data_IF_992137059049
#
_entry.id   IF_992137059049
#
_cell.length_a   1.000
_cell.length_b   1.000
_cell.length_c   1.000
_cell.angle_alpha   90.00
_cell.angle_beta   90.00
_cell.angle_gamma   90.00
#
_symmetry.space_group_name_H-M   'P 1'
#
loop_
_entity.id
_entity.type
_entity.pdbx_description
1 polymer ?
#
# COMPACT_ATOMS: atom_id res chain seq x y z
N UNK A 1 56.67 -8.06 7.90
CA UNK A 1 55.56 -7.10 7.67
C UNK A 1 54.98 -6.53 9.05
N UNK A 2 55.01 -6.33 9.64
CA UNK A 2 54.08 -6.04 11.06
C UNK A 2 53.06 -5.10 10.58
N UNK A 3 51.54 -5.58 10.54
CA UNK A 3 50.82 -4.44 10.83
C UNK A 3 50.52 -3.32 11.64
N UNK A 4 50.64 -1.73 11.37
CA UNK A 4 50.55 -0.79 12.59
C UNK A 4 49.65 -1.34 13.37
N UNK A 5 49.82 -0.98 14.84
CA UNK A 5 49.24 -1.28 16.38
C UNK A 5 48.56 -0.18 15.88
N UNK A 6 46.92 -0.21 16.08
CA UNK A 6 45.56 0.69 15.84
C UNK A 6 45.75 1.69 17.26
N UNK A 7 46.73 2.87 17.38
CA UNK A 7 47.02 3.38 18.42
C UNK A 7 45.85 4.62 18.48
N UNK A 8 45.12 4.56 20.17
CA UNK A 8 44.17 5.51 20.18
C UNK A 8 44.87 7.05 20.53
N UNK A 9 44.47 7.81 19.74
CA UNK A 9 44.87 9.43 19.95
C UNK A 9 43.30 10.05 21.07
N UNK A 10 43.70 10.53 22.06
CA UNK A 10 42.92 11.40 23.01
C UNK A 10 43.16 13.12 22.23
N UNK A 11 41.99 12.93 21.51
CA UNK A 11 42.53 14.93 21.11
C UNK A 11 42.01 15.97 22.38
N UNK A 12 43.04 16.49 22.65
CA UNK A 12 42.73 17.72 23.98
C UNK A 12 42.73 18.65 22.39
N UNK A 13 42.02 20.08 22.57
CA UNK A 13 42.02 21.12 22.03
C UNK A 13 43.43 22.16 21.70
N UNK A 14 44.19 21.32 22.32
CA UNK A 14 45.85 22.34 22.32
C UNK A 14 46.57 20.92 22.21
N UNK A 15 46.78 19.74 22.47
CA UNK A 15 47.61 18.69 22.50
C UNK A 15 47.27 17.67 22.22
N UNK A 16 47.84 16.68 21.75
CA UNK A 16 47.64 15.21 21.44
C UNK A 16 48.26 14.19 21.92
N UNK A 17 47.75 13.53 23.12
CA UNK A 17 48.61 12.64 23.32
C UNK A 17 47.65 11.15 23.43
N UNK A 18 49.02 10.32 22.57
CA UNK A 18 48.48 8.88 22.31
C UNK A 18 48.44 8.12 23.63
N UNK A 19 47.57 7.75 23.98
CA UNK A 19 47.11 6.33 25.30
C UNK A 19 46.96 5.31 24.63
N UNK A 20 47.72 4.42 25.15
CA UNK A 20 47.70 2.92 24.42
C UNK A 20 46.47 2.24 25.27
N UNK A 21 45.22 2.69 24.41
CA UNK A 21 43.83 1.95 25.08
C UNK A 21 43.91 0.46 24.23
N UNK A 22 45.06 0.14 25.14
CA UNK A 22 44.51 -1.53 24.44
C UNK A 22 43.30 -1.97 25.33
N UNK A 23 42.19 -2.46 24.45
CA UNK A 23 41.00 -2.34 24.41
C UNK A 23 40.69 -4.04 25.14
N UNK A 24 41.68 -4.70 26.05
CA UNK A 24 41.84 -5.76 26.78
C UNK A 24 41.21 -6.13 27.54
N UNK A 25 40.55 -4.97 28.65
CA UNK A 25 40.24 -4.71 29.74
C UNK A 25 38.68 -3.86 30.12
N UNK A 26 38.19 -3.21 28.77
CA UNK A 26 37.23 -2.88 28.89
C UNK A 26 36.15 -3.49 28.57
N UNK A 27 34.82 -4.05 29.40
CA UNK A 27 33.61 -4.67 29.73
C UNK A 27 32.59 -3.50 29.22
N UNK A 28 31.74 -4.75 28.81
CA UNK A 28 30.37 -4.06 28.84
C UNK A 28 29.10 -4.88 29.74
N UNK A 29 28.29 -3.86 29.72
CA UNK A 29 26.88 -4.23 30.42
C UNK A 29 25.53 -4.27 29.66
N UNK A 30 24.76 -5.22 29.81
CA UNK A 30 23.72 -5.26 28.92
C UNK A 30 22.28 -5.15 30.49
N UNK A 31 21.40 -4.07 29.49
CA UNK A 31 20.55 -3.57 30.23
C UNK A 31 18.88 -4.54 29.37
N UNK A 32 18.05 -4.72 30.22
CA UNK A 32 16.62 -5.05 29.63
C UNK A 32 15.44 -4.36 31.08
N UNK A 33 14.62 -3.21 30.32
CA UNK A 33 13.22 -3.40 31.07
C UNK A 33 12.45 -4.28 31.09
N UNK A 34 12.14 -4.49 32.54
CA UNK A 34 10.97 -5.58 32.60
C UNK A 34 11.04 -6.96 32.41
N UNK A 35 11.37 -8.04 33.53
CA UNK A 35 11.11 -9.46 33.15
C UNK A 35 12.70 -9.74 32.82
N UNK A 36 13.77 -10.33 33.69
CA UNK A 36 14.76 -10.63 33.35
C UNK A 36 15.16 -12.07 33.17
N UNK A 37 15.65 -12.25 32.02
CA UNK A 37 15.87 -13.05 30.96
C UNK A 37 17.02 -13.86 31.96
N UNK A 38 16.89 -15.18 31.75
CA UNK A 38 18.12 -16.21 32.57
C UNK A 38 19.43 -15.55 32.47
N UNK A 39 20.39 -15.21 33.50
CA UNK A 39 21.75 -14.77 33.70
C UNK A 39 21.43 -13.40 33.73
N UNK A 40 20.38 -13.03 33.72
CA UNK A 40 20.21 -11.60 34.10
C UNK A 40 20.32 -11.22 35.92
N UNK A 41 20.90 -9.86 36.51
CA UNK A 41 20.50 -10.05 38.08
C UNK A 41 19.89 -8.75 38.33
N UNK A 42 18.50 -8.84 38.90
CA UNK A 42 17.68 -7.63 38.76
C UNK A 42 18.08 -6.67 39.72
N UNK A 43 17.86 -5.47 39.46
CA UNK A 43 18.44 -4.46 40.20
C UNK A 43 17.42 -2.95 40.10
N UNK A 44 16.38 -2.35 41.45
CA UNK A 44 15.70 -1.59 41.01
C UNK A 44 14.49 -1.41 39.60
N UNK A 45 14.30 -3.01 39.75
CA UNK A 45 13.25 -3.55 38.63
C UNK A 45 13.82 -3.57 37.04
N UNK A 46 14.99 -2.78 37.06
CA UNK A 46 15.81 -3.43 35.77
C UNK A 46 16.63 -4.45 35.93
N UNK A 47 17.01 -5.20 34.83
CA UNK A 47 17.97 -6.31 34.74
C UNK A 47 19.16 -6.42 33.96
N UNK A 48 20.76 -6.34 34.87
CA UNK A 48 21.61 -6.20 34.09
C UNK A 48 22.65 -8.24 33.89
N UNK A 49 23.23 -7.52 32.95
CA UNK A 49 24.33 -9.02 32.53
C UNK A 49 25.22 -8.18 31.78
N UNK A 50 26.31 -9.16 32.94
CA UNK A 50 28.03 -8.68 32.29
C UNK A 50 28.31 -9.22 30.80
N UNK A 51 28.64 -8.12 29.87
CA UNK A 51 29.40 -9.08 28.57
C UNK A 51 30.57 -9.19 28.57
N UNK A 52 31.12 -10.80 27.92
CA UNK A 52 32.58 -11.29 27.67
C UNK A 52 33.49 -10.71 26.90
N UNK A 53 32.85 -10.14 25.86
CA UNK A 53 32.98 -9.33 24.78
C UNK A 53 34.24 -7.98 25.41
N UNK A 54 35.38 -7.71 24.93
CA UNK A 54 35.62 -6.28 25.07
C UNK A 54 35.86 -5.54 23.97
N UNK A 55 35.54 -5.94 22.83
CA UNK A 55 34.66 -5.47 21.80
C UNK A 55 33.17 -4.57 21.64
N UNK A 56 33.27 -3.13 21.39
CA UNK A 56 32.03 -2.58 21.41
C UNK A 56 31.29 -3.25 20.86
N UNK A 57 31.78 -3.29 19.29
CA UNK A 57 30.20 -3.91 18.60
C UNK A 57 30.13 -4.94 18.34
N UNK A 58 30.38 -5.93 19.04
CA UNK A 58 30.18 -7.75 19.48
C UNK A 58 29.90 -7.43 21.29
N UNK A 59 29.85 -6.15 21.60
CA UNK A 59 28.95 -6.34 22.75
C UNK A 59 27.64 -5.56 22.54
N UNK A 60 27.05 -4.71 21.51
CA UNK A 60 26.31 -4.47 21.59
C UNK A 60 25.50 -5.45 20.75
N UNK A 61 26.16 -6.46 19.74
CA UNK A 61 25.87 -7.00 18.80
C UNK A 61 24.55 -8.91 20.29
N UNK A 62 25.57 -8.67 20.96
CA UNK A 62 25.21 -9.77 22.36
C UNK A 62 24.30 -9.09 22.97
N UNK A 63 24.40 -7.97 23.11
CA UNK A 63 23.03 -7.00 23.73
C UNK A 63 21.72 -7.44 23.30
N UNK A 64 21.98 -6.73 21.74
CA UNK A 64 20.59 -6.74 21.10
C UNK A 64 20.33 -8.18 20.66
N UNK A 65 20.48 -9.05 20.56
CA UNK A 65 20.64 -10.34 20.56
C UNK A 65 19.93 -11.06 21.35
N UNK A 66 20.07 -10.84 22.62
CA UNK A 66 19.27 -11.07 23.98
C UNK A 66 18.01 -10.05 24.56
N UNK A 67 17.78 -9.08 23.41
CA UNK A 67 16.45 -8.16 23.51
C UNK A 67 16.87 -7.33 24.30
N UNK A 68 18.15 -6.77 24.63
CA UNK A 68 18.85 -5.75 25.61
C UNK A 68 19.53 -4.94 24.74
N UNK A 69 19.86 -3.32 25.76
CA UNK A 69 20.87 -2.66 25.34
C UNK A 69 22.30 -2.56 26.33
N UNK A 70 22.81 -2.15 25.40
CA UNK A 70 24.02 -1.35 26.47
C UNK A 70 23.13 -0.40 27.32
N UNK A 71 24.36 -0.69 28.62
CA UNK A 71 23.65 -0.29 30.05
C UNK A 71 23.76 1.37 30.27
N UNK A 72 22.70 1.95 30.63
CA UNK A 72 22.56 3.14 31.38
C UNK A 72 22.19 3.50 32.57
N UNK A 73 23.20 3.63 33.48
CA UNK A 73 22.60 3.78 34.94
C UNK A 73 21.90 5.53 34.12
N UNK A 74 20.87 5.80 35.36
CA UNK A 74 19.94 6.37 35.69
C UNK A 74 20.47 7.25 37.46
N UNK A 75 20.76 6.11 38.32
CA UNK A 75 20.77 6.51 39.22
C UNK A 75 22.61 6.61 39.80
N UNK A 76 22.60 6.94 41.22
CA UNK A 76 24.49 6.30 41.29
C UNK A 76 24.20 5.43 42.04
N UNK A 77 23.28 4.85 42.88
CA UNK A 77 23.94 3.35 43.32
C UNK A 77 23.30 2.58 42.19
N UNK A 78 23.27 2.07 41.26
CA UNK A 78 22.88 1.32 39.96
C UNK A 78 24.39 1.43 39.29
N UNK A 79 25.56 2.25 39.95
CA UNK A 79 26.84 2.27 39.71
C UNK A 79 27.71 1.41 40.56
N UNK A 80 27.07 1.23 41.86
CA UNK A 80 27.62 0.73 43.02
C UNK A 80 27.32 -0.95 42.97
N UNK A 81 25.67 -1.32 42.07
CA UNK A 81 25.35 -2.30 41.89
C UNK A 81 26.17 -2.71 40.43
N UNK A 82 26.14 -2.08 39.60
CA UNK A 82 27.32 -2.56 38.65
C UNK A 82 28.65 -2.95 38.87
N UNK A 83 29.67 -2.42 39.58
CA UNK A 83 30.62 -2.53 40.14
C UNK A 83 30.66 -3.80 40.75
N UNK A 84 29.68 -4.37 41.72
CA UNK A 84 29.50 -5.44 42.31
C UNK A 84 29.31 -6.74 41.79
N UNK A 85 28.59 -6.50 40.46
CA UNK A 85 28.12 -7.67 39.63
C UNK A 85 29.17 -7.82 38.72
N UNK A 86 29.67 -6.48 38.45
CA UNK A 86 31.35 -7.16 37.74
C UNK A 86 32.61 -7.80 38.42
N UNK A 87 33.17 -7.77 39.66
CA UNK A 87 33.66 -8.34 40.88
C UNK A 87 33.02 -9.54 41.27
N UNK A 88 31.92 -9.86 41.17
CA UNK A 88 31.24 -11.09 41.66
C UNK A 88 31.93 -12.02 39.99
N UNK A 89 31.34 -11.30 39.11
CA UNK A 89 31.78 -12.06 37.62
C UNK A 89 33.07 -12.18 36.67
N UNK A 90 33.91 -11.45 37.21
CA UNK A 90 35.63 -11.91 37.00
C UNK A 90 36.33 -11.16 38.19
N UNK A 91 37.61 -11.95 37.87
CA UNK A 91 38.85 -11.94 39.53
C UNK A 91 38.85 -10.57 38.40
N UNK A 92 39.26 -9.45 39.57
CA UNK A 92 39.45 -8.46 39.85
C UNK A 92 41.13 -8.12 40.29
N UNK A 93 42.03 -8.69 39.63
CA UNK A 93 43.49 -8.70 39.89
C UNK A 93 44.05 -7.01 39.19
N UNK A 94 43.54 -6.51 38.70
CA UNK A 94 44.16 -5.15 37.76
C UNK A 94 42.84 -3.94 38.10
N UNK A 95 42.70 -2.82 37.88
CA UNK A 95 41.74 -1.75 37.60
C UNK A 95 41.43 -2.53 36.24
N UNK A 96 39.61 -2.28 35.91
CA UNK A 96 38.87 -2.57 34.99
C UNK A 96 37.85 -1.59 34.26
N UNK A 97 37.96 -1.56 33.41
CA UNK A 97 36.83 -0.25 32.81
C UNK A 97 35.22 -1.61 32.99
N UNK A 98 34.14 -0.77 33.20
CA UNK A 98 33.16 -1.25 32.46
C UNK A 98 32.25 0.29 31.69
N UNK A 99 32.17 0.40 30.55
CA UNK A 99 31.95 1.16 29.69
C UNK A 99 30.32 1.17 30.70
N UNK A 100 29.90 2.38 30.44
CA UNK A 100 28.30 2.24 30.07
C UNK A 100 28.27 3.81 29.15
N UNK A 101 26.72 3.33 28.97
CA UNK A 101 25.93 4.57 27.92
C UNK A 101 26.02 6.18 28.35
N UNK A 102 26.34 6.70 28.92
CA UNK A 102 26.36 7.86 30.39
C UNK A 102 27.35 8.58 28.87
N UNK A 103 26.85 9.97 28.83
CA UNK A 103 27.81 10.56 27.67
C UNK A 103 27.65 12.40 27.48
N UNK A 104 27.79 13.03 27.90
CA UNK A 104 27.55 14.10 27.29
C UNK A 104 27.90 14.87 26.52
N UNK A 105 27.97 14.57 25.08
CA UNK A 105 27.94 14.95 23.68
C UNK A 105 27.20 15.71 22.87
N UNK A 106 26.30 15.74 22.82
CA UNK A 106 25.07 16.61 22.68
C UNK A 106 24.65 18.27 23.37
N UNK A 107 25.59 18.03 24.57
CA UNK A 107 25.33 19.31 25.77
C UNK A 107 24.14 18.41 26.67
N UNK A 108 23.66 17.57 26.62
CA UNK A 108 22.85 17.15 27.62
C UNK A 108 23.32 15.42 27.78
N UNK A 109 22.90 14.72 28.91
CA UNK A 109 23.18 13.84 29.36
C UNK A 109 21.76 12.18 28.83
N UNK A 110 21.11 13.11 28.72
CA UNK A 110 19.88 12.29 28.41
C UNK A 110 19.45 11.39 27.18
N UNK A 111 20.98 11.74 26.14
CA UNK A 111 21.03 10.86 25.14
C UNK A 111 19.50 10.71 23.82
N UNK A 112 19.09 12.34 23.93
CA UNK A 112 18.30 12.28 22.89
C UNK A 112 16.79 12.76 23.71
N UNK A 113 16.57 12.26 25.05
CA UNK A 113 15.25 12.53 25.93
C UNK A 113 14.88 10.99 26.02
N UNK A 114 16.23 9.79 25.65
CA UNK A 114 15.55 8.56 25.87
C UNK A 114 15.91 7.61 26.98
N UNK A 115 16.55 8.86 27.80
CA UNK A 115 17.27 8.44 29.16
C UNK A 115 16.58 9.69 30.61
N UNK A 116 16.94 9.28 31.65
CA UNK A 116 16.58 10.84 32.69
C UNK A 116 17.83 10.69 33.70
N UNK A 117 18.80 10.77 33.50
CA UNK A 117 19.90 10.31 34.66
C UNK A 117 19.81 11.78 35.38
N UNK A 118 19.70 11.24 36.98
CA UNK A 118 19.71 12.16 38.05
C UNK A 118 20.79 13.08 37.89
N UNK A 119 20.59 14.54 38.56
CA UNK A 119 21.45 15.78 38.57
C UNK A 119 22.75 14.72 39.58
N UNK A 120 22.97 14.10 40.39
CA UNK A 120 23.91 13.46 41.37
C UNK A 120 24.56 12.76 40.25
N UNK A 121 24.19 11.55 39.77
CA UNK A 121 24.98 10.80 38.39
C UNK A 121 25.54 11.59 37.50
N UNK A 122 24.91 13.00 37.26
CA UNK A 122 25.27 13.56 36.09
C UNK A 122 26.32 14.41 37.20
N UNK A 123 26.46 15.00 38.19
CA UNK A 123 27.52 15.80 38.58
C UNK A 123 28.85 15.03 38.85
N UNK A 124 28.92 13.45 39.10
CA UNK A 124 29.45 12.39 39.17
C UNK A 124 30.36 12.40 38.27
N UNK A 125 29.55 12.26 36.78
CA UNK A 125 30.40 12.28 35.53
C UNK A 125 30.68 13.23 35.18
N UNK A 126 30.40 14.43 35.52
CA UNK A 126 30.76 15.20 34.91
C UNK A 126 32.46 15.65 35.13
N UNK A 127 33.45 16.22 34.33
CA UNK A 127 34.22 16.45 33.73
C UNK A 127 34.60 17.48 33.28
N UNK A 128 35.77 17.89 33.28
CA UNK A 128 36.44 19.65 32.56
C UNK A 128 36.51 19.25 31.12
N UNK A 129 36.68 18.10 30.87
CA UNK A 129 36.79 17.47 29.42
C UNK A 129 35.03 16.96 28.79
N UNK A 130 34.51 17.62 28.11
CA UNK A 130 33.12 17.20 27.19
C UNK A 130 33.19 16.73 26.07
N UNK A 131 32.33 16.09 25.59
CA UNK A 131 31.92 15.56 24.48
C UNK A 131 32.81 13.79 24.48
N UNK A 132 32.51 13.09 25.37
CA UNK A 132 33.27 12.36 26.49
C UNK A 132 32.61 10.49 26.22
N UNK A 133 32.70 9.80 26.13
CA UNK A 133 31.92 8.45 26.81
C UNK A 133 32.06 8.34 28.37
N UNK A 134 31.04 7.77 28.93
CA UNK A 134 32.10 7.75 30.60
C UNK A 134 32.08 6.43 30.47
N UNK A 135 33.25 5.56 31.00
CA UNK A 135 33.25 4.46 31.71
C UNK A 135 33.50 4.42 32.80
N UNK A 136 32.91 3.80 33.99
CA UNK A 136 33.53 3.40 35.26
C UNK A 136 34.57 2.81 35.51
N UNK A 137 35.41 3.26 36.11
CA UNK A 137 36.55 2.22 36.83
C UNK A 137 36.01 1.61 37.81
N UNK A 138 36.54 0.38 37.89
CA UNK A 138 36.28 -0.49 38.52
C UNK A 138 37.26 -1.05 40.04
N UNK A 139 37.37 -0.04 41.21
CA UNK A 139 38.62 -0.38 41.64
C UNK A 139 39.18 -1.85 41.94
N UNK A 140 40.38 -2.18 42.77
CA UNK A 140 40.95 -3.60 42.90
C UNK A 140 40.31 -3.70 44.54
N UNK A 141 40.35 -2.51 45.37
CA UNK A 141 40.11 -2.75 46.28
C UNK A 141 38.70 -2.56 46.89
N UNK A 142 37.78 -3.44 47.41
CA UNK A 142 36.46 -3.32 47.58
C UNK A 142 35.99 -2.36 48.27
N UNK A 143 36.69 -1.73 49.00
CA UNK A 143 35.81 -0.45 50.02
C UNK A 143 36.36 1.13 49.12
N UNK A 144 36.94 0.93 48.01
CA UNK A 144 36.48 1.93 47.21
C UNK A 144 35.69 2.20 45.70
N UNK A 145 35.04 3.47 46.01
CA UNK A 145 34.04 3.14 45.07
C UNK A 145 34.33 3.86 43.79
N UNK A 146 33.85 3.32 42.87
CA UNK A 146 33.69 3.31 41.54
C UNK A 146 33.33 5.07 41.08
N UNK A 147 34.38 5.40 40.26
CA UNK A 147 34.31 6.09 39.73
C UNK A 147 33.93 5.94 38.31
N UNK A 148 33.77 7.99 37.68
CA UNK A 148 33.75 7.87 36.43
C UNK A 148 34.98 7.96 35.39
N UNK A 149 35.20 7.83 34.77
CA UNK A 149 36.65 8.15 33.98
C UNK A 149 36.26 8.56 32.37
N UNK A 150 36.23 9.78 31.53
CA UNK A 150 36.36 10.27 30.28
C UNK A 150 36.84 9.09 29.44
N UNK A 151 35.96 8.69 28.84
CA UNK A 151 36.68 7.74 27.44
C UNK A 151 36.03 8.28 26.46
N UNK A 152 37.54 7.85 25.55
CA UNK A 152 36.83 8.25 23.50
C UNK A 152 37.03 7.43 22.68
N UNK A 153 35.76 6.73 22.38
CA UNK A 153 35.81 5.53 21.78
C UNK A 153 36.62 6.10 20.86
N UNK A 154 37.41 5.60 19.89
CA UNK A 154 38.35 5.37 18.61
C UNK A 154 37.45 6.30 17.64
N UNK A 155 37.94 7.12 16.89
CA UNK A 155 37.28 7.98 15.97
C UNK A 155 36.43 6.76 14.87
N UNK A 156 34.91 6.88 14.44
CA UNK A 156 34.09 5.93 14.35
C UNK A 156 32.54 5.29 14.70
N UNK A 157 32.77 6.12 16.44
CA UNK A 157 31.97 5.60 17.45
C UNK A 157 30.80 6.55 17.52
N UNK A 158 31.16 8.07 16.54
CA UNK A 158 30.07 8.92 16.63
C UNK A 158 28.35 8.50 16.39
N UNK A 159 28.93 6.96 15.78
CA UNK A 159 27.31 6.20 15.53
C UNK A 159 27.00 4.84 16.84
N UNK A 160 27.43 5.26 17.70
CA UNK A 160 26.98 5.13 18.65
C UNK A 160 26.07 4.55 19.23
N UNK A 161 25.41 6.11 18.72
CA UNK A 161 23.49 6.23 19.13
C UNK A 161 22.78 6.28 17.07
N UNK A 162 23.15 5.88 16.43
CA UNK A 162 22.94 5.28 15.34
C UNK A 162 22.21 4.10 15.02
N UNK A 163 20.96 3.94 14.35
CA UNK A 163 20.88 2.51 14.04
C UNK A 163 21.67 1.88 13.51
N UNK A 164 21.68 1.15 13.99
CA UNK A 164 23.09 0.04 13.51
C UNK A 164 22.99 -1.19 12.10
N UNK A 165 21.49 -1.07 11.80
CA UNK A 165 21.03 -1.48 10.47
C UNK A 165 20.44 -0.73 9.66
N UNK A 166 20.34 -1.04 8.23
CA UNK A 166 19.62 -0.32 7.46
C UNK A 166 18.69 -0.31 8.01
N UNK A 167 18.11 0.46 7.10
CA UNK A 167 16.04 0.52 7.61
C UNK A 167 15.53 -0.64 7.10
N UNK A 168 13.91 -1.36 7.59
CA UNK A 168 13.77 -2.24 7.09
C UNK A 168 13.52 -2.34 5.56
N UNK A 169 13.44 -3.53 4.44
CA UNK A 169 13.45 -3.28 3.19
C UNK A 169 11.82 -2.86 2.89
N UNK A 170 10.91 -2.59 1.73
CA UNK A 170 10.31 -2.39 1.07
C UNK A 170 9.84 -3.41 0.75
N UNK A 171 8.63 -3.40 1.13
CA UNK A 171 7.81 -4.83 0.84
C UNK A 171 7.19 -4.88 -0.50
N UNK A 172 6.07 -5.57 -0.78
CA UNK A 172 5.64 -5.56 -2.60
C UNK A 172 4.82 -4.09 -2.25
N UNK A 173 5.20 -3.55 -3.52
CA UNK A 173 4.49 -2.19 -4.26
C UNK A 173 4.80 -1.16 -3.32
N UNK A 174 6.12 -1.23 -2.78
CA UNK A 174 6.31 -0.16 -2.05
C UNK A 174 7.98 0.21 -2.40
N UNK A 175 8.46 1.53 -2.43
CA UNK A 175 9.30 2.29 -2.25
C UNK A 175 10.14 2.36 -1.24
N UNK A 176 11.22 2.86 -1.37
CA UNK A 176 12.18 3.59 0.18
C UNK A 176 12.82 4.74 -0.13
N UNK A 177 12.43 5.86 0.45
CA UNK A 177 13.32 6.91 0.23
C UNK A 177 14.29 6.99 1.61
N UNK A 178 15.60 6.68 1.34
CA UNK A 178 16.70 6.94 2.03
C UNK A 178 17.95 7.64 1.84
N UNK A 179 18.67 8.66 2.58
CA UNK A 179 19.69 9.67 2.78
C UNK A 179 21.24 8.42 2.65
N UNK A 180 20.97 7.22 3.44
CA UNK A 180 22.08 6.34 3.62
C UNK A 180 22.29 6.80 5.09
N UNK A 181 21.51 7.72 5.90
CA UNK A 181 21.78 8.21 6.89
C UNK A 181 21.41 6.93 7.84
N UNK A 182 21.75 6.64 9.32
CA UNK A 182 21.44 5.77 10.34
C UNK A 182 21.70 6.62 11.56
N UNK A 183 21.97 8.16 11.34
CA UNK A 183 21.86 9.27 12.76
C UNK A 183 20.40 9.30 13.28
N UNK A 184 20.51 9.32 14.70
CA UNK A 184 19.14 8.98 15.51
C UNK A 184 18.14 10.66 14.74
N UNK A 185 16.76 10.23 15.05
CA UNK A 185 15.99 11.32 14.20
C UNK A 185 16.13 11.17 12.88
N UNK A 186 17.06 10.49 12.15
CA UNK A 186 16.96 10.13 10.90
C UNK A 186 15.52 9.88 10.50
N UNK A 187 14.66 10.22 9.29
CA UNK A 187 13.49 9.73 9.12
C UNK A 187 13.70 8.89 7.32
N UNK A 188 13.06 7.57 7.55
CA UNK A 188 12.97 6.78 6.04
C UNK A 188 11.22 6.89 5.60
N UNK A 189 11.05 7.56 4.40
CA UNK A 189 9.72 7.33 4.11
C UNK A 189 9.59 6.00 3.11
N UNK A 190 8.70 5.44 3.23
CA UNK A 190 7.97 4.31 2.25
C UNK A 190 6.94 5.10 1.75
N UNK A 191 6.92 4.68 0.28
CA UNK A 191 6.06 5.25 -0.56
C UNK A 191 5.17 4.01 -1.13
N UNK A 192 3.62 3.85 -1.23
CA UNK A 192 3.03 2.79 -2.14
C UNK A 192 3.54 3.33 -3.21
N UNK A 193 3.54 2.46 -4.17
CA UNK A 193 3.47 2.48 -5.63
C UNK A 193 1.63 3.08 -6.13
N UNK A 194 2.10 3.63 -7.09
CA UNK A 194 0.25 4.18 -7.98
C UNK A 194 -0.77 3.33 -7.94
N UNK A 195 -2.12 3.67 -7.21
CA UNK A 195 -3.18 2.53 -6.81
C UNK A 195 -3.03 1.75 -5.75
N UNK A 196 -1.87 1.98 -4.52
CA UNK A 196 -1.55 1.07 -3.36
C UNK A 196 -1.43 1.79 -2.34
N UNK A 197 -2.39 1.38 -1.19
CA UNK A 197 -2.32 2.26 0.09
C UNK A 197 -1.69 1.43 0.97
N UNK A 198 -0.90 2.10 2.32
CA UNK A 198 -0.92 1.55 3.45
C UNK A 198 -1.25 1.22 3.96
N UNK A 199 -1.74 -0.60 4.67
CA UNK A 199 -2.53 -0.91 5.25
C UNK A 199 -4.22 -0.96 4.78
N UNK A 200 -4.26 -0.90 3.45
CA UNK A 200 -5.31 -0.47 2.69
C UNK A 200 -6.27 1.24 3.41
N UNK A 201 -5.47 1.58 3.64
CA UNK A 201 -6.14 3.08 4.09
C UNK A 201 -6.06 3.99 3.04
N UNK A 202 -6.54 4.85 2.35
CA UNK A 202 -6.78 5.41 0.98
C UNK A 202 -6.21 6.71 1.36
N UNK A 203 -6.29 7.20 2.39
CA UNK A 203 -5.67 8.48 2.60
C UNK A 203 -3.99 8.62 3.29
N UNK A 204 -3.46 7.37 3.18
CA UNK A 204 -2.26 6.82 3.43
C UNK A 204 -1.68 6.27 1.98
N UNK A 205 -0.92 7.17 1.64
CA UNK A 205 0.22 6.62 0.14
C UNK A 205 1.42 6.68 1.16
N UNK A 206 1.58 6.77 1.91
CA UNK A 206 3.07 7.13 2.54
C UNK A 206 3.33 6.08 4.19
N UNK A 207 4.57 6.15 4.75
CA UNK A 207 5.06 6.04 5.86
C UNK A 207 5.89 6.16 6.31
N UNK A 208 6.20 6.44 7.52
CA UNK A 208 7.78 6.49 7.75
C UNK A 208 8.55 5.90 8.83
N UNK A 209 9.59 5.42 8.91
CA UNK A 209 10.55 4.54 10.37
C UNK A 209 11.08 6.00 10.55
N UNK A 210 11.11 6.16 11.82
CA UNK A 210 12.42 7.08 12.79
C UNK A 210 13.35 6.04 13.21
N UNK A 211 14.87 6.55 13.00
CA UNK A 211 15.95 5.83 13.46
C UNK A 211 15.91 6.39 15.17
N UNK A 212 15.71 6.00 16.18
CA UNK A 212 15.33 5.76 17.47
C UNK A 212 16.90 5.74 18.20
N UNK A 213 17.64 5.33 17.45
CA UNK A 213 19.12 4.63 17.83
C UNK A 213 19.28 3.40 18.08
N UNK A 214 19.61 3.19 19.14
CA UNK A 214 20.38 2.29 19.69
C UNK A 214 19.60 0.67 20.69
N UNK A 215 18.47 1.41 21.08
CA UNK A 215 17.88 1.38 22.14
C UNK A 215 16.28 0.73 21.42
N UNK A 216 15.99 2.02 20.53
CA UNK A 216 14.45 1.74 19.83
C UNK A 216 14.68 1.28 17.93
N UNK A 217 16.09 1.31 17.65
CA UNK A 217 16.15 0.93 16.33
C UNK A 217 15.57 1.66 15.41
N UNK A 218 14.85 1.37 14.44
CA UNK A 218 14.30 1.86 13.38
C UNK A 218 12.59 1.69 13.86
N UNK A 219 11.97 3.04 14.46
CA UNK A 219 10.30 2.53 14.85
C UNK A 219 9.21 3.46 13.89
N UNK A 220 8.31 2.53 13.48
CA UNK A 220 7.89 1.10 13.84
C UNK A 220 9.04 0.04 13.58
N UNK A 221 9.06 -1.12 14.27
CA UNK A 221 9.79 -2.06 13.89
C UNK A 221 9.37 -3.05 13.21
N UNK A 222 8.59 -2.65 12.32
CA UNK A 222 6.97 -3.30 11.13
C UNK A 222 6.90 -2.08 10.43
N UNK A 223 7.05 -2.00 9.23
CA UNK A 223 6.17 -1.20 8.26
C UNK A 223 4.57 -2.17 7.88
N UNK A 224 3.90 -1.37 7.40
CA UNK A 224 2.48 -2.37 7.01
C UNK A 224 2.78 -2.18 5.55
N UNK A 225 2.43 -3.41 4.96
CA UNK A 225 2.00 -3.64 3.29
C UNK A 225 1.27 -3.02 2.81
N UNK A 226 1.24 -2.22 1.66
CA UNK A 226 0.62 -1.87 0.61
C UNK A 226 -0.60 -2.81 0.07
N UNK A 227 -1.75 -2.57 0.28
CA UNK A 227 -2.78 -3.09 -0.74
C UNK A 227 -3.24 -2.23 -1.73
N UNK A 228 -3.74 -2.71 -2.49
CA UNK A 228 -4.82 -2.29 -3.45
C UNK A 228 -6.35 -2.38 -2.66
N UNK A 229 -7.11 -1.37 -2.78
CA UNK A 229 -8.76 -0.84 -2.74
C UNK A 229 -9.51 -0.36 -3.74
N UNK A 230 -10.56 -1.25 -3.70
CA UNK A 230 -11.55 -0.58 -4.50
C UNK A 230 -12.21 0.91 -3.76
N UNK A 231 -11.43 2.01 -4.63
CA UNK A 231 -11.24 3.47 -4.39
C UNK A 231 -13.04 3.83 -5.17
N UNK A 232 -13.46 3.55 -6.33
CA UNK A 232 -14.00 4.14 -6.77
C UNK A 232 -15.10 2.67 -6.92
N UNK A 233 -16.49 3.43 -6.03
CA UNK A 233 -17.65 2.92 -5.53
C UNK A 233 -18.89 2.41 -6.34
N UNK A 234 -19.23 3.35 -7.13
CA UNK A 234 -20.35 3.37 -7.34
C UNK A 234 -19.95 3.84 -8.96
N UNK A 235 -19.56 2.29 -10.16
CA UNK A 235 -20.52 2.83 -11.89
C UNK A 235 -21.61 3.72 -12.21
N UNK A 236 -21.31 4.48 -12.45
CA UNK A 236 -22.14 5.44 -13.28
C UNK A 236 -23.39 4.52 -14.27
N UNK A 237 -24.65 4.83 -13.56
CA UNK A 237 -25.82 4.07 -14.39
C UNK A 237 -25.82 4.81 -15.99
N UNK A 238 -25.57 3.63 -16.87
CA UNK A 238 -25.67 4.38 -18.32
C UNK A 238 -27.23 4.66 -18.47
N UNK A 239 -27.25 6.14 -19.35
CA UNK A 239 -28.65 6.35 -19.27
C UNK A 239 -29.40 5.54 -20.27
N UNK A 240 -29.68 4.46 -20.98
CA UNK A 240 -30.48 3.41 -21.43
C UNK A 240 -30.01 2.08 -21.06
N UNK A 241 -30.79 0.92 -21.03
CA UNK A 241 -30.71 0.02 -20.84
C UNK A 241 -30.09 -0.60 -21.87
N UNK A 242 -30.50 -0.20 -22.91
CA UNK A 242 -29.69 -0.95 -23.99
C UNK A 242 -28.03 -0.55 -24.14
N UNK A 243 -27.82 0.15 -23.27
CA UNK A 243 -26.46 0.37 -23.15
C UNK A 243 -25.22 -0.78 -21.99
N UNK A 244 -24.76 -1.90 -22.77
CA UNK A 244 -24.21 -2.79 -21.87
C UNK A 244 -22.67 -2.03 -21.55
N UNK A 245 -23.13 -2.40 -19.88
CA UNK A 245 -21.42 -2.52 -19.15
C UNK A 245 -20.68 -3.85 -19.17
N UNK A 246 -19.61 -3.47 -19.30
CA UNK A 246 -18.77 -4.87 -20.19
C UNK A 246 -17.74 -4.73 -18.55
N UNK A 247 -17.84 -4.01 -17.56
CA UNK A 247 -16.59 -3.75 -16.52
C UNK A 247 -16.49 -5.19 -15.67
N UNK A 248 -15.45 -5.56 -14.75
CA UNK A 248 -14.80 -6.39 -13.98
C UNK A 248 -14.76 -5.84 -12.58
N UNK A 249 -14.56 -6.47 -11.84
CA UNK A 249 -14.30 -6.20 -10.52
C UNK A 249 -12.63 -5.32 -10.72
N UNK A 250 -11.81 -5.69 -11.54
CA UNK A 250 -10.50 -4.48 -11.46
C UNK A 250 -10.87 -3.24 -11.76
N UNK A 251 -12.63 -3.20 -12.33
CA UNK A 251 -12.19 -1.33 -12.34
C UNK A 251 -12.89 -1.13 -11.31
N UNK A 252 -12.88 -1.00 -10.39
CA UNK A 252 -13.20 -0.37 -9.28
C UNK A 252 -11.82 0.28 -8.34
N UNK A 253 -10.86 -0.32 -8.80
CA UNK A 253 -9.70 0.29 -8.17
C UNK A 253 -8.60 1.95 -9.15
N UNK A 254 -7.97 2.08 -8.41
CA UNK A 254 -7.21 3.24 -9.07
C UNK A 254 -7.20 3.06 -10.46
N UNK A 255 -6.93 3.65 -11.86
CA UNK A 255 -6.60 3.52 -12.81
C UNK A 255 -7.72 2.53 -13.45
N UNK A 256 -8.45 1.34 -13.24
CA UNK A 256 -9.36 0.76 -13.72
C UNK A 256 -10.09 0.98 -14.46
N UNK A 257 -10.83 0.62 -15.41
CA UNK A 257 -11.54 0.85 -16.59
C UNK A 257 -12.58 0.18 -16.86
N UNK A 258 -13.59 1.32 -16.73
CA UNK A 258 -15.01 0.83 -17.07
C UNK A 258 -15.71 1.26 -18.35
N UNK A 259 -16.02 -0.19 -18.98
CA UNK A 259 -16.08 0.08 -20.75
C UNK A 259 -17.76 0.22 -20.58
N UNK A 260 -18.45 1.07 -21.58
CA UNK A 260 -20.01 0.91 -21.50
C UNK A 260 -19.67 1.14 -23.52
N UNK A 261 -20.22 0.05 -24.27
CA UNK A 261 -21.05 -0.06 -25.43
C UNK A 261 -22.24 0.21 -25.69
N UNK A 262 -22.48 0.68 -26.98
CA UNK A 262 -23.44 1.30 -27.45
C UNK A 262 -23.77 -0.16 -28.07
N UNK A 263 -25.42 -0.24 -28.31
CA UNK A 263 -25.94 -1.09 -29.42
C UNK A 263 -25.35 -1.34 -30.41
N UNK A 264 -25.77 -2.27 -31.21
CA UNK A 264 -25.40 -2.82 -32.59
C UNK A 264 -25.13 -1.65 -33.63
N UNK A 265 -24.55 -0.99 -34.60
CA UNK A 265 -24.80 0.27 -35.28
C UNK A 265 -25.60 1.68 -34.60
N UNK A 266 -25.24 1.32 -33.47
CA UNK A 266 -25.42 2.78 -32.23
C UNK A 266 -24.20 3.46 -32.27
N UNK A 267 -23.79 4.42 -31.84
CA UNK A 267 -23.06 5.33 -31.60
C UNK A 267 -23.12 6.39 -30.66
N UNK A 268 -22.39 7.34 -30.13
CA UNK A 268 -22.60 8.36 -29.04
C UNK A 268 -22.26 9.16 -30.10
N UNK A 269 -22.85 10.80 -29.88
CA UNK A 269 -22.87 11.87 -30.93
C UNK A 269 -21.67 12.34 -31.68
N UNK A 270 -20.33 11.52 -30.73
CA UNK A 270 -19.14 11.83 -31.19
C UNK A 270 -18.64 10.56 -32.26
N UNK A 271 -19.18 9.67 -32.42
CA UNK A 271 -19.23 8.37 -33.37
C UNK A 271 -18.08 7.72 -32.71
N UNK A 272 -18.54 7.43 -31.03
CA UNK A 272 -18.07 6.20 -30.24
C UNK A 272 -19.00 4.92 -29.99
N UNK A 273 -18.75 4.01 -30.74
CA UNK A 273 -19.58 2.74 -29.74
C UNK A 273 -18.64 2.20 -28.86
N UNK A 274 -17.58 2.58 -28.28
CA UNK A 274 -17.36 2.62 -27.05
C UNK A 274 -16.85 3.39 -26.17
N UNK A 275 -17.35 3.94 -24.76
CA UNK A 275 -17.16 4.75 -23.92
C UNK A 275 -16.41 4.03 -23.02
N UNK A 276 -15.10 4.64 -22.38
CA UNK A 276 -14.32 4.23 -21.51
C UNK A 276 -14.25 5.27 -20.55
N UNK A 277 -14.71 4.42 -19.41
CA UNK A 277 -14.34 5.59 -17.70
C UNK A 277 -13.59 5.15 -16.94
N UNK A 278 -12.20 5.65 -16.79
CA UNK A 278 -11.59 5.41 -15.49
C UNK A 278 -11.77 5.74 -14.13
N UNK A 279 -10.76 4.99 -13.18
CA UNK A 279 -11.09 5.10 -12.24
C UNK A 279 -10.07 6.28 -11.64
N UNK A 280 -9.98 7.26 -11.24
CA UNK A 280 -8.71 8.57 -10.95
C UNK A 280 -9.25 9.33 -9.74
N UNK A 281 -8.55 9.83 -9.31
CA UNK A 281 -8.46 11.08 -8.29
C UNK A 281 -8.02 12.52 -8.67
N UNK A 282 -9.46 12.97 -8.34
CA UNK A 282 -9.60 14.66 -8.98
C UNK A 282 -9.62 15.12 -7.57
N UNK A 283 -8.99 16.43 -7.25
CA UNK A 283 -9.31 16.54 -5.89
C UNK A 283 -9.26 16.21 -4.39
N UNK A 284 -8.62 14.81 -4.98
CA UNK A 284 -8.96 14.25 -3.30
C UNK A 284 -9.67 13.41 -3.01
N UNK A 285 -11.16 13.35 -4.23
CA UNK A 285 -12.02 12.19 -4.26
C UNK A 285 -11.60 11.24 -5.15
N UNK A 286 -12.21 10.01 -5.23
CA UNK A 286 -11.80 8.43 -5.91
C UNK A 286 -13.19 9.16 -6.90
N UNK A 287 -13.11 9.18 -8.31
CA UNK A 287 -14.76 8.72 -9.28
C UNK A 287 -13.95 8.31 -10.35
N UNK A 288 -14.88 7.83 -11.53
CA UNK A 288 -14.65 7.89 -12.69
C UNK A 288 -14.82 9.53 -14.01
N UNK A 289 -14.06 9.25 -14.18
CA UNK A 289 -13.52 10.30 -15.14
C UNK A 289 -13.56 9.50 -16.88
N UNK A 290 -14.83 10.29 -18.02
CA UNK A 290 -15.80 10.82 -17.48
C UNK A 290 -16.60 10.21 -16.41
N UNK A 291 -17.41 11.67 -15.60
CA UNK A 291 -18.41 11.05 -14.36
C UNK A 291 -19.59 10.73 -14.97
N UNK A 292 -19.99 10.80 -16.69
CA UNK A 292 -21.32 10.51 -17.02
C UNK A 292 -21.19 9.40 -18.16
N UNK A 293 -21.72 8.48 -18.64
CA UNK A 293 -21.75 7.77 -19.84
C UNK A 293 -22.78 8.69 -20.74
N UNK A 294 -22.21 9.06 -21.99
CA UNK A 294 -22.49 9.17 -22.90
C UNK A 294 -24.10 8.64 -23.89
N UNK A 295 -25.16 9.15 -24.44
CA UNK A 295 -26.07 8.08 -24.72
C UNK A 295 -25.30 8.42 -26.08
N UNK A 296 -25.99 7.31 -26.54
CA UNK A 296 -25.86 6.14 -27.77
C UNK A 296 -26.93 6.96 -28.73
N UNK A 297 -26.85 8.43 -29.16
CA UNK A 297 -27.69 9.01 -29.71
C UNK A 297 -28.11 8.85 -31.23
N UNK A 298 -27.29 7.82 -31.69
CA UNK A 298 -27.44 8.32 -33.46
C UNK A 298 -27.24 6.54 -34.14
N UNK A 299 -27.58 6.11 -35.26
CA UNK A 299 -27.04 5.18 -35.90
C UNK A 299 -26.09 5.34 -36.76
N UNK A 300 -25.06 4.82 -36.44
CA UNK A 300 -23.35 5.21 -37.35
C UNK A 300 -23.29 4.26 -38.67
N UNK A 301 -24.57 3.18 -38.38
CA UNK A 301 -23.69 2.47 -39.51
C UNK A 301 -24.76 2.24 -40.71
N UNK A 302 -24.73 1.75 -42.19
CA UNK A 302 -25.63 1.47 -42.67
C UNK A 302 -26.65 0.40 -42.34
N UNK A 303 -27.82 0.77 -42.37
CA UNK A 303 -28.70 -0.30 -42.12
C UNK A 303 -29.06 -1.82 -43.13
N UNK A 304 -28.22 -2.76 -42.30
CA UNK A 304 -28.79 -4.17 -43.13
C UNK A 304 -30.11 -4.00 -43.62
N UNK A 305 -30.20 -4.68 -44.87
CA UNK A 305 -31.38 -4.43 -45.41
C UNK A 305 -30.86 -5.61 -46.82
N UNK A 306 -32.14 -6.71 -46.60
CA UNK A 306 -31.74 -8.18 -47.34
C UNK A 306 -32.52 -7.82 -48.29
N UNK A 307 -32.11 -7.99 -49.65
CA UNK A 307 -32.39 -7.76 -51.22
C UNK A 307 -33.56 -6.21 -51.27
N UNK A 308 -32.22 -5.15 -50.77
CA UNK A 308 -32.71 -4.04 -50.97
C UNK A 308 -31.81 -3.02 -51.24
N UNK A 309 -32.07 -1.94 -51.53
CA UNK A 309 -30.55 -0.55 -51.04
C UNK A 309 -30.91 0.54 -50.85
N UNK A 310 -30.68 0.74 -50.30
CA UNK A 310 -30.82 2.17 -48.84
C UNK A 310 -30.17 3.55 -49.43
N UNK A 311 -31.19 4.45 -48.97
CA UNK A 311 -30.82 5.69 -49.06
C UNK A 311 -29.75 6.31 -48.43
N UNK A 312 -28.42 5.77 -47.87
CA UNK A 312 -27.86 5.91 -46.80
C UNK A 312 -26.45 6.53 -47.60
N UNK A 313 -25.80 7.46 -46.73
CA UNK A 313 -24.99 7.90 -47.16
C UNK A 313 -23.69 7.84 -45.87
N UNK A 314 -22.44 7.17 -46.98
CA UNK A 314 -21.72 6.85 -45.56
C UNK A 314 -21.00 7.13 -45.04
N UNK A 315 -21.03 9.24 -45.19
CA UNK A 315 -20.31 10.60 -43.89
C UNK A 315 -21.23 10.90 -43.64
N UNK A 316 -23.16 10.01 -43.08
CA UNK A 316 -23.66 10.70 -42.16
C UNK A 316 -24.40 9.40 -41.12
N UNK A 317 -24.29 9.95 -40.19
CA UNK A 317 -24.62 9.62 -38.60
C UNK A 317 -26.00 10.30 -38.64
N UNK A 318 -27.00 9.39 -38.48
CA UNK A 318 -28.16 9.57 -38.21
C UNK A 318 -29.10 9.59 -37.03
N UNK A 319 -29.56 10.58 -36.46
CA UNK A 319 -30.59 10.77 -35.23
C UNK A 319 -31.49 9.81 -34.81
N UNK A 320 -31.55 9.26 -33.45
CA UNK A 320 -33.03 8.99 -32.97
C UNK A 320 -34.23 9.61 -33.88
N UNK A 321 -35.05 8.70 -34.56
CA UNK A 321 -36.33 8.95 -34.92
C UNK A 321 -36.14 9.22 -36.73
N UNK A 322 -34.64 9.35 -36.77
CA UNK A 322 -34.34 10.14 -38.56
C UNK A 322 -35.00 8.33 -39.13
N UNK A 323 -34.97 8.85 -40.63
CA UNK A 323 -35.74 7.62 -40.76
C UNK A 323 -34.67 7.74 -42.56
N UNK A 324 -34.33 6.32 -42.96
CA UNK A 324 -33.76 5.99 -44.79
C UNK A 324 -35.23 5.10 -45.05
N UNK A 325 -34.75 5.21 -46.53
CA UNK A 325 -36.03 5.10 -47.28
C UNK A 325 -35.20 3.69 -47.87
N UNK A 326 -35.27 2.65 -47.80
CA UNK A 326 -34.89 1.37 -48.47
C UNK A 326 -35.46 0.95 -49.70
N UNK A 327 -34.65 0.56 -50.79
CA UNK A 327 -35.71 0.57 -52.15
C UNK A 327 -35.28 -1.22 -52.40
N UNK A 328 -36.49 -1.82 -52.36
CA UNK A 328 -36.29 -3.31 -52.84
C UNK A 328 -35.65 -3.63 -54.17
N UNK A 329 -34.43 -4.60 -54.47
CA UNK A 329 -34.18 -4.87 -55.28
C UNK A 329 -35.18 -5.42 -56.65
N UNK A 330 -35.04 -5.54 -57.74
CA UNK A 330 -35.83 -5.86 -58.69
C UNK A 330 -36.14 -7.37 -58.46
N UNK A 331 -37.59 -7.38 -58.60
CA UNK A 331 -38.54 -8.81 -58.42
C UNK A 331 -38.45 -8.87 -57.24
N UNK A 332 -38.34 -8.15 -56.39
CA UNK A 332 -38.45 -8.10 -54.57
C UNK A 332 -39.77 -7.01 -54.21
N UNK A 333 -40.20 -7.45 -53.45
CA UNK A 333 -41.22 -6.64 -52.55
C UNK A 333 -41.39 -6.32 -51.09
N UNK A 334 -41.56 -5.44 -50.95
CA UNK A 334 -42.30 -5.10 -49.13
C UNK A 334 -43.68 -6.07 -49.07
N UNK A 335 -44.53 -5.37 -50.27
CA UNK A 335 -45.96 -5.65 -49.60
C UNK A 335 -46.84 -5.96 -51.26
N UNK A 336 -47.58 -6.46 -51.49
CA UNK A 336 -48.33 -6.25 -52.66
C UNK A 336 -48.27 -5.17 -53.33
N UNK A 337 -47.33 -4.57 -54.75
CA UNK A 337 -47.18 -3.36 -54.90
C UNK A 337 -46.05 -2.52 -54.49
N UNK A 338 -45.26 -2.58 -53.29
CA UNK A 338 -44.74 -1.47 -52.24
C UNK A 338 -42.87 -2.09 -52.97
N UNK A 339 -42.41 -1.01 -53.19
CA UNK A 339 -40.85 -1.62 -53.61
C UNK A 339 -40.67 -1.05 -52.68
N UNK A 340 -41.09 0.18 -51.58
CA UNK A 340 -39.97 1.09 -50.81
C UNK A 340 -40.16 0.66 -49.36
N UNK A 341 -39.59 0.94 -48.37
CA UNK A 341 -40.23 0.78 -46.87
C UNK A 341 -38.98 1.45 -46.52
N UNK A 342 -39.85 2.36 -45.17
CA UNK A 342 -38.79 3.38 -44.25
C UNK A 342 -38.66 2.67 -42.99
N UNK A 343 -36.94 2.33 -42.71
CA UNK A 343 -36.19 2.12 -41.66
C UNK A 343 -36.31 3.01 -40.47
N UNK A 344 -36.56 3.37 -39.24
CA UNK A 344 -36.33 4.34 -38.39
C UNK A 344 -34.96 3.74 -37.25
N UNK A 345 -34.24 4.74 -36.74
CA UNK A 345 -33.23 4.84 -36.40
C UNK A 345 -33.96 4.85 -34.74
N UNK A 346 -33.75 4.06 -34.10
CA UNK A 346 -34.26 3.51 -32.91
C UNK A 346 -32.97 3.53 -31.33
N UNK A 347 -33.56 3.64 -30.29
CA UNK A 347 -32.92 3.65 -29.18
C UNK A 347 -32.03 2.06 -28.95
N UNK A 348 -32.36 1.27 -30.09
CA UNK A 348 -31.78 -0.15 -30.05
C UNK A 348 -30.96 -0.15 -31.21
N UNK A 349 -30.86 0.39 -32.36
CA UNK A 349 -30.54 0.80 -32.63
C UNK A 349 -31.33 0.92 -34.67
N UNK A 350 -31.29 0.32 -35.97
CA UNK A 350 -32.02 0.29 -37.01
C UNK A 350 -33.44 -0.68 -36.46
N UNK A 351 -34.66 0.11 -36.59
CA UNK A 351 -35.49 -0.76 -36.69
C UNK A 351 -35.37 -2.14 -37.64
N UNK A 352 -35.56 -3.67 -36.64
CA UNK A 352 -35.31 -4.70 -36.82
C UNK A 352 -35.74 -4.85 -38.28
N UNK A 353 -34.59 -5.34 -39.16
CA UNK A 353 -34.46 -6.25 -40.66
C UNK A 353 -35.94 -6.16 -41.07
N UNK A 354 -36.33 -5.39 -41.98
CA UNK A 354 -37.25 -5.56 -42.60
C UNK A 354 -37.14 -6.11 -44.18
N UNK A 355 -37.01 -7.22 -44.58
CA UNK A 355 -36.43 -8.08 -45.51
C UNK A 355 -37.55 -7.82 -46.97
N UNK A 356 -37.00 -7.88 -48.00
CA UNK A 356 -37.69 -7.59 -49.41
C UNK A 356 -37.70 -8.83 -49.96
N UNK A 357 -39.14 -9.59 -49.92
CA UNK A 357 -39.54 -10.53 -50.61
C UNK A 357 -39.83 -10.98 -51.91
N UNK A 358 -39.18 -12.42 -52.65
CA UNK A 358 -39.48 -12.72 -53.62
C UNK A 358 -40.86 -12.12 -54.02
N UNK A 359 -41.27 -10.96 -55.02
CA UNK A 359 -42.59 -10.83 -55.41
C UNK A 359 -42.93 -11.76 -56.31
N UNK A 360 -43.96 -13.10 -56.54
CA UNK A 360 -43.88 -13.65 -57.92
C UNK A 360 -45.49 -12.05 -58.72
N UNK A 361 -44.16 -12.34 -59.50
CA UNK A 361 -45.57 -11.36 -60.65
C UNK A 361 -46.45 -11.71 -60.87
N UNK A 362 -47.26 -10.79 -60.18
CA UNK A 362 -49.18 -11.32 -60.37
C UNK A 362 -49.18 -11.41 -61.56
N UNK A 363 -49.46 -13.15 -62.15
CA UNK A 363 -50.51 -13.34 -62.96
C UNK A 363 -51.59 -12.42 -63.32
N UNK A 364 -52.02 -11.67 -64.43
CA UNK A 364 -53.16 -10.69 -64.54
C UNK A 364 -54.13 -11.94 -64.33
N UNK A 365 -54.63 -12.47 -63.23
CA UNK A 365 -56.19 -12.70 -63.59
C UNK A 365 -57.41 -12.14 -63.30
N UNK A 366 -57.34 -11.71 -64.90
CA UNK A 366 -58.57 -10.87 -65.60
C UNK A 366 -59.73 -12.22 -64.88
N UNK A 367 -60.41 -11.76 -63.55
CA UNK A 367 -62.30 -12.85 -63.11
C UNK A 367 -62.97 -12.31 -62.48
N UNK A 368 -63.96 -11.93 -63.63
CA UNK A 368 -65.13 -11.36 -63.20
C UNK A 368 -65.74 -11.87 -62.22
N UNK A 369 -66.95 -11.20 -61.89
CA UNK A 369 -67.47 -11.76 -61.24
C UNK A 369 -68.13 -13.26 -60.83
N UNK A 370 -68.04 -13.63 -59.45
CA UNK A 370 -69.35 -14.84 -59.20
C UNK A 370 -69.71 -14.42 -57.79
N UNK A 371 -70.86 -14.05 -57.34
CA UNK A 371 -71.37 -14.07 -55.89
C UNK A 371 -71.44 -15.31 -54.99
N UNK A 372 -70.73 -15.68 -54.34
CA UNK A 372 -71.64 -17.05 -53.55
C UNK A 372 -71.77 -16.63 -51.86
N UNK A 373 -73.26 -15.88 -52.19
CA UNK A 373 -73.67 -15.70 -50.31
C UNK A 373 -73.76 -17.01 -49.81
N UNK A 374 -73.21 -17.08 -48.53
CA UNK A 374 -73.52 -18.18 -47.31
C UNK A 374 -73.79 -17.58 -45.84
N UNK A 375 -74.88 -17.43 -45.37
CA UNK A 375 -75.27 -17.05 -43.73
C UNK A 375 -74.18 -17.93 -42.84
N UNK A 376 -74.30 -16.89 -41.92
CA UNK A 376 -74.75 -17.19 -40.60
C UNK A 376 -74.30 -18.65 -39.77
N UNK A 377 -73.38 -19.26 -38.51
CA UNK A 377 -74.27 -19.24 -37.29
C UNK A 377 -72.84 -19.29 -35.99
N UNK A 378 -72.44 -18.65 -35.23
CA UNK A 378 -72.15 -19.05 -34.05
C UNK A 378 -73.40 -19.37 -33.23
N UNK A 379 -73.18 -19.80 -31.65
CA UNK A 379 -72.32 -19.47 -30.95
C UNK A 379 -71.82 -21.26 -30.33
N UNK A 380 -70.32 -21.45 -29.52
CA UNK A 380 -70.65 -22.12 -27.88
C UNK A 380 -69.50 -21.47 -27.07
N UNK A 381 -70.17 -21.79 -26.16
CA UNK A 381 -69.09 -21.17 -25.01
C UNK A 381 -68.95 -22.64 -23.87
N UNK A 382 -67.72 -22.84 -23.86
CA UNK A 382 -67.16 -23.59 -22.96
C UNK A 382 -66.41 -23.06 -21.72
N UNK A 383 -67.09 -23.21 -20.46
CA UNK A 383 -66.24 -22.97 -19.38
C UNK A 383 -65.24 -24.35 -18.37
N UNK A 384 -63.94 -24.23 -18.23
CA UNK A 384 -63.50 -25.54 -17.42
C UNK A 384 -62.49 -24.92 -16.58
N UNK A 385 -62.81 -24.72 -15.06
CA UNK A 385 -62.23 -24.48 -14.07
C UNK A 385 -61.18 -25.98 -13.46
N UNK A 386 -60.78 -26.16 -12.89
CA UNK A 386 -59.96 -26.92 -11.87
C UNK A 386 -58.35 -27.23 -12.44
N UNK A 387 -57.35 -27.43 -11.27
CA UNK A 387 -57.10 -27.15 -10.07
C UNK A 387 -55.70 -28.07 -9.58
N UNK A 388 -54.91 -27.82 -8.87
CA UNK A 388 -53.89 -28.65 -8.00
C UNK A 388 -52.75 -28.65 -8.29
N UNK A 389 -51.35 -28.25 -7.90
CA UNK A 389 -50.46 -28.63 -6.57
C UNK A 389 -49.23 -29.46 -7.13
N UNK A 390 -48.63 -29.06 -6.90
CA UNK A 390 -47.39 -29.32 -6.56
C UNK A 390 -45.74 -28.86 -6.01
N UNK A 391 -45.54 -29.40 -4.45
CA UNK A 391 -44.56 -28.53 -4.10
C UNK A 391 -43.44 -29.41 -3.52
N UNK A 392 -42.23 -28.36 -3.26
CA UNK A 392 -40.83 -28.51 -2.77
C UNK A 392 -40.37 -30.29 -3.07
N UNK A 393 -39.19 -29.89 -2.77
CA UNK A 393 -37.64 -30.31 -1.88
C UNK A 393 -36.43 -29.36 -2.80
N UNK A 394 -35.51 -28.62 -1.58
CA UNK A 394 -35.08 -28.60 -0.97
C UNK A 394 -33.77 -29.40 -0.91
N UNK A 395 -32.86 -28.90 -0.62
CA UNK A 395 -31.37 -29.43 -0.41
C UNK A 395 -30.07 -27.89 -1.09
N UNK A 396 -29.27 -27.52 0.36
CA UNK A 396 -28.54 -27.46 1.55
C UNK A 396 -28.00 -28.83 1.97
N UNK A 397 -26.36 -27.93 1.91
CA UNK A 397 -25.58 -28.44 2.48
C UNK A 397 -24.17 -27.70 1.54
N UNK A 398 -22.65 -27.39 2.29
CA UNK A 398 -22.40 -27.59 3.40
C UNK A 398 -21.93 -26.21 3.33
#
# INVERSE_FOLDING_TARGET
MSSPSSDCAVVRASSRAARDCEASDVHYVCQVPVYCPAGYTVFRGMCYKLVTTTDHKAALVACNGEGAALAYPEEPDVLLFLSALFRASIVVNSQKWVYVGLNDAWGDWSGGGLYSPSTELTSLAQTSDTEHWRVITIPVAEDQVPAFTPFTLQTGATKAFWCWTEPLEPTANMTRSWDNSTAISTVVTYTCSYGYFVNGTVSQTQQSVECLGQLGGWYPQTIADCYRVEVCQEVPAPPSPAIANTSDSESLFLGGKVNFMCPPSMATATLASLQVLTCSEDSGAFGFLPQQVEPCTVCAEEPEVRNASTTWVNSTSWQLDSTVTATCDADHLVAIGDTDFVITCNETGWQHEAACYEGEASISFALSALFIRRRHSAPQSHSGTTRKESRRSLMLLL
#
